data_IF_941772526296
#
_entry.id   IF_941772526296
#
_cell.length_a   1.000
_cell.length_b   1.000
_cell.length_c   1.000
_cell.angle_alpha   90.00
_cell.angle_beta   90.00
_cell.angle_gamma   90.00
#
_symmetry.space_group_name_H-M   'P 1'
#
loop_
_entity.id
_entity.type
_entity.pdbx_description
1 polymer ?
#
# COMPACT_ATOMS: atom_id res chain seq x y z
N UNK A 1 5.75 9.94 -9.50
CA UNK A 1 6.63 8.65 -8.63
C UNK A 1 7.82 9.92 -7.90
N UNK A 2 7.60 9.05 -6.64
CA UNK A 2 8.83 9.01 -5.87
C UNK A 2 10.28 9.81 -6.21
N UNK A 3 10.74 10.79 -6.64
CA UNK A 3 11.67 11.31 -7.25
C UNK A 3 13.34 10.88 -6.87
N UNK A 4 12.92 10.31 -5.73
CA UNK A 4 14.61 9.66 -5.10
C UNK A 4 14.84 8.43 -5.27
N UNK A 5 14.07 7.86 -6.21
CA UNK A 5 13.84 6.28 -6.55
C UNK A 5 14.89 5.80 -7.78
N UNK A 6 15.72 5.13 -7.61
CA UNK A 6 16.66 4.37 -9.08
C UNK A 6 15.91 3.19 -9.01
N UNK A 7 15.83 2.70 -10.36
CA UNK A 7 15.18 1.85 -10.57
C UNK A 7 16.27 1.19 -11.30
N UNK A 8 16.21 -0.66 -11.60
CA UNK A 8 16.92 -1.50 -12.44
C UNK A 8 16.22 -1.67 -13.78
N UNK A 9 16.79 -1.03 -14.98
CA UNK A 9 15.38 -1.62 -16.07
C UNK A 9 15.66 -2.61 -16.08
N UNK A 10 16.72 -3.63 -16.48
CA UNK A 10 17.06 -4.80 -16.64
C UNK A 10 15.98 -5.87 -15.61
N UNK A 11 16.10 -5.39 -14.29
CA UNK A 11 15.16 -6.03 -13.47
C UNK A 11 13.88 -5.52 -13.54
N UNK A 12 13.52 -4.34 -14.10
CA UNK A 12 11.87 -4.17 -14.88
C UNK A 12 11.39 -5.41 -16.02
N UNK A 13 12.26 -5.41 -16.98
CA UNK A 13 11.99 -5.93 -18.10
C UNK A 13 11.91 -7.41 -17.72
N UNK A 14 12.82 -8.18 -17.04
CA UNK A 14 12.39 -9.14 -16.47
C UNK A 14 11.00 -9.25 -15.99
N UNK A 15 10.47 -8.56 -15.02
CA UNK A 15 9.48 -8.19 -14.38
C UNK A 15 8.59 -8.36 -15.45
N UNK A 16 8.43 -7.67 -16.34
CA UNK A 16 7.43 -7.63 -17.75
C UNK A 16 7.12 -8.79 -18.13
N UNK A 17 8.41 -9.37 -18.33
CA UNK A 17 8.21 -10.60 -19.08
C UNK A 17 7.59 -11.74 -18.34
N UNK A 18 7.72 -11.68 -17.29
CA UNK A 18 7.50 -12.83 -16.04
C UNK A 18 5.83 -12.30 -16.12
N UNK A 19 5.24 -11.03 -15.98
CA UNK A 19 3.83 -11.25 -15.89
C UNK A 19 3.28 -11.48 -17.22
N UNK A 20 4.11 -10.80 -18.59
CA UNK A 20 3.28 -11.73 -19.72
C UNK A 20 3.24 -13.25 -20.10
N UNK A 21 4.29 -13.84 -19.40
CA UNK A 21 4.48 -15.65 -19.71
C UNK A 21 3.53 -15.72 -18.37
N UNK A 22 3.14 -15.52 -17.37
CA UNK A 22 2.08 -15.54 -16.31
C UNK A 22 0.74 -14.79 -16.21
N UNK A 23 0.60 -14.17 -17.00
CA UNK A 23 -0.62 -13.33 -17.30
C UNK A 23 -1.38 -12.89 -16.20
N UNK A 24 -0.48 -12.24 -15.39
CA UNK A 24 -0.40 -11.01 -14.53
C UNK A 24 -0.46 -9.87 -15.39
N UNK A 25 -1.68 -8.98 -14.46
CA UNK A 25 -2.09 -7.70 -14.93
C UNK A 25 -1.19 -6.89 -14.18
N UNK A 26 -0.92 -7.15 -12.80
CA UNK A 26 -0.50 -5.87 -11.89
C UNK A 26 0.70 -7.01 -11.15
N UNK A 27 2.05 -6.70 -11.41
CA UNK A 27 2.79 -7.27 -10.46
C UNK A 27 3.61 -6.25 -8.80
N UNK A 28 4.01 -7.01 -8.35
CA UNK A 28 4.82 -6.28 -7.02
C UNK A 28 6.29 -6.71 -7.30
N UNK A 29 7.15 -5.91 -6.67
CA UNK A 29 8.68 -6.73 -6.53
C UNK A 29 9.06 -5.88 -5.51
N UNK A 30 10.44 -6.26 -5.14
CA UNK A 30 11.05 -6.14 -4.12
C UNK A 30 11.75 -4.62 -4.71
N UNK A 31 12.21 -3.67 -3.06
CA UNK A 31 12.77 -2.54 -3.31
C UNK A 31 13.96 -2.78 -2.18
N UNK A 32 15.24 -2.33 -2.60
CA UNK A 32 16.37 -2.21 -1.02
C UNK A 32 16.82 -0.80 -0.82
N UNK A 33 16.97 -0.55 -0.28
CA UNK A 33 17.28 0.61 0.95
C UNK A 33 19.32 0.86 -0.14
N UNK A 34 19.73 2.52 0.11
CA UNK A 34 20.80 2.62 -0.72
C UNK A 34 21.93 1.71 0.35
N UNK A 35 21.77 0.83 1.89
CA UNK A 35 23.02 0.02 2.28
C UNK A 35 22.57 -1.47 2.21
N UNK A 36 21.94 -1.83 0.98
CA UNK A 36 21.82 -3.38 1.20
C UNK A 36 20.32 -3.72 1.88
N UNK A 37 19.95 -3.02 2.65
CA UNK A 37 18.73 -4.01 3.23
C UNK A 37 17.43 -3.72 2.88
N UNK A 38 15.96 -4.77 3.09
CA UNK A 38 14.88 -4.13 2.78
C UNK A 38 14.53 -3.46 3.67
N UNK A 39 13.21 -2.42 3.15
CA UNK A 39 12.11 -2.17 3.96
C UNK A 39 11.01 -2.99 4.87
N UNK A 40 11.33 -3.95 4.10
CA UNK A 40 10.83 -5.27 5.05
C UNK A 40 11.01 -6.26 4.78
N UNK A 41 9.87 -7.10 5.27
CA UNK A 41 10.82 -8.31 5.26
C UNK A 41 9.98 -9.49 3.85
N UNK A 42 10.39 -9.47 2.25
CA UNK A 42 9.48 -9.91 1.40
C UNK A 42 9.95 -11.18 1.31
N UNK A 43 8.84 -12.29 0.48
CA UNK A 43 8.72 -13.27 0.26
C UNK A 43 9.73 -13.82 -0.49
N UNK A 44 10.43 -14.96 -0.71
CA UNK A 44 11.08 -15.99 -0.62
C UNK A 44 10.74 -16.25 -2.65
N UNK A 45 9.41 -16.53 -2.70
CA UNK A 45 8.54 -17.17 -3.59
C UNK A 45 7.44 -16.49 -4.33
N UNK A 46 7.10 -16.48 -5.13
CA UNK A 46 6.19 -15.74 -5.54
C UNK A 46 4.54 -15.93 -5.45
N UNK A 47 3.84 -14.97 -5.09
CA UNK A 47 2.31 -14.94 -4.72
C UNK A 47 1.16 -14.54 -4.93
N UNK A 48 0.00 -15.16 -5.71
CA UNK A 48 -1.02 -13.80 -5.53
C UNK A 48 -1.51 -13.03 -4.33
N UNK A 49 -1.53 -12.28 -4.89
CA UNK A 49 -2.05 -11.20 -3.46
C UNK A 49 -3.41 -11.43 -3.32
N UNK A 50 -3.70 -10.79 -2.01
CA UNK A 50 -5.17 -11.02 -1.32
C UNK A 50 -5.37 -9.58 -0.84
N UNK A 51 -6.53 -9.49 0.02
CA UNK A 51 -6.82 -8.02 0.96
C UNK A 51 -5.95 -7.62 1.88
N UNK A 52 -5.32 -8.79 2.74
CA UNK A 52 -4.78 -8.49 3.73
C UNK A 52 -2.94 -8.26 2.91
N UNK A 53 -2.34 -9.32 2.27
CA UNK A 53 -1.10 -9.18 1.67
C UNK A 53 -0.84 -7.82 0.82
N UNK A 54 -1.88 -7.29 -0.22
CA UNK A 54 -2.01 -5.80 -0.42
C UNK A 54 -1.67 -4.71 0.51
N UNK A 55 -2.32 -4.70 1.81
CA UNK A 55 -1.96 -3.73 2.50
C UNK A 55 -0.70 -3.00 3.46
N UNK A 56 0.40 -4.11 2.42
CA UNK A 56 2.26 -3.58 2.70
C UNK A 56 2.68 -3.40 1.57
N UNK A 57 1.86 -2.95 0.40
CA UNK A 57 2.26 -2.19 -1.13
C UNK A 57 2.91 -0.71 -1.20
N UNK A 58 3.96 -0.41 -1.23
CA UNK A 58 4.55 1.11 -1.42
C UNK A 58 4.48 1.23 -2.77
N UNK A 59 3.87 2.04 -3.50
CA UNK A 59 3.78 3.03 -5.27
C UNK A 59 4.71 2.63 -5.81
N UNK A 60 6.40 2.46 -5.48
CA UNK A 60 7.35 2.05 -6.03
C UNK A 60 7.54 0.91 -6.05
N UNK A 61 6.78 0.00 -5.97
CA UNK A 61 6.73 -1.29 -6.01
C UNK A 61 5.70 -1.96 -7.17
N UNK A 62 4.89 -1.18 -7.77
CA UNK A 62 4.08 -1.23 -8.50
C UNK A 62 4.15 -1.58 -9.78
N UNK A 63 4.02 -2.92 -10.61
CA UNK A 63 4.15 -2.95 -11.73
C UNK A 63 2.79 -2.85 -12.55
N UNK A 64 2.00 -2.33 -13.81
CA UNK A 64 0.97 -2.74 -13.99
C UNK A 64 0.97 -2.72 -15.42
N UNK A 65 0.09 -3.30 -16.42
CA UNK A 65 -0.86 -3.34 -17.38
C UNK A 65 -1.62 -2.46 -17.74
N UNK A 66 -1.20 -0.86 -17.86
CA UNK A 66 -1.62 0.23 -18.15
C UNK A 66 -3.12 -0.28 -18.87
N UNK A 67 -3.49 -0.73 -20.41
CA UNK A 67 -4.78 -1.01 -21.02
C UNK A 67 -5.72 -2.01 -19.88
N UNK A 68 -5.09 -2.76 -19.09
CA UNK A 68 -6.23 -3.42 -18.83
C UNK A 68 -6.68 -2.93 -17.17
N UNK A 69 -5.96 -1.81 -16.75
CA UNK A 69 -6.42 -0.97 -15.59
C UNK A 69 -7.48 -0.25 -16.45
N UNK A 70 -6.88 0.52 -17.33
CA UNK A 70 -7.72 1.10 -18.18
C UNK A 70 -9.55 0.54 -18.75
N UNK A 71 -9.13 -0.26 -19.15
CA UNK A 71 -10.11 -1.22 -19.43
C UNK A 71 -11.53 -1.48 -18.26
N UNK A 72 -10.71 -1.60 -16.65
CA UNK A 72 -11.54 -1.70 -15.40
C UNK A 72 -12.06 -0.42 -15.17
N UNK A 73 -11.21 1.16 -15.45
CA UNK A 73 -11.55 2.52 -15.00
C UNK A 73 -10.97 1.88 -13.60
N UNK A 74 -9.55 1.45 -13.14
CA UNK A 74 -8.84 1.62 -12.00
C UNK A 74 -7.68 2.50 -12.37
N UNK A 75 -8.02 3.52 -11.01
CA UNK A 75 -6.86 4.72 -11.04
C UNK A 75 -6.71 5.12 -9.82
N UNK A 76 -5.76 5.81 -9.42
CA UNK A 76 -5.43 6.00 -7.66
C UNK A 76 -6.92 6.85 -7.70
N UNK A 77 -7.05 6.93 -5.92
CA UNK A 77 -8.02 7.63 -5.30
C UNK A 77 -7.54 8.57 -4.68
N UNK A 78 -7.54 10.15 -5.63
CA UNK A 78 -6.65 11.50 -5.51
C UNK A 78 -7.29 12.20 -4.29
N UNK A 79 -8.52 11.72 -3.46
CA UNK A 79 -8.69 11.74 -2.16
C UNK A 79 -7.79 11.57 -1.35
N UNK A 80 -6.44 10.64 -1.58
CA UNK A 80 -5.58 9.72 -0.33
C UNK A 80 -4.39 10.16 -1.24
N UNK A 81 -3.49 10.08 -0.31
CA UNK A 81 -2.03 10.14 -0.50
C UNK A 81 -1.30 11.32 0.08
N UNK A 82 -0.33 11.69 0.02
CA UNK A 82 0.67 13.09 0.63
C UNK A 82 0.26 14.17 -0.24
N UNK A 83 0.09 15.36 0.45
CA UNK A 83 -0.25 16.82 0.38
C UNK A 83 -1.55 16.70 0.34
N UNK A 84 -2.97 15.59 0.51
CA UNK A 84 -4.22 15.79 0.42
C UNK A 84 -4.66 15.67 2.27
N UNK A 85 -6.04 15.91 2.27
CA UNK A 85 -6.42 16.00 3.67
C UNK A 85 -6.41 14.47 4.14
N UNK A 86 -6.41 13.09 3.17
CA UNK A 86 -6.44 12.05 3.53
C UNK A 86 -5.12 11.39 3.37
N UNK A 87 -3.74 11.35 4.13
CA UNK A 87 -2.34 11.55 3.63
C UNK A 87 -1.81 10.40 3.38
N UNK A 88 -2.46 9.32 3.35
CA UNK A 88 -1.83 7.84 2.71
C UNK A 88 -2.79 7.15 2.64
N UNK A 89 -2.57 5.88 1.93
CA UNK A 89 -4.04 4.39 1.66
C UNK A 89 -4.41 4.50 0.55
N UNK A 90 -3.64 5.21 -1.04
CA UNK A 90 -3.91 5.46 -2.08
C UNK A 90 -3.56 3.94 -2.76
N UNK A 91 -2.19 3.48 -2.17
CA UNK A 91 -1.80 2.38 -3.38
C UNK A 91 -2.65 1.24 -2.26
N UNK A 92 -3.39 0.91 -0.78
CA UNK A 92 -3.84 -0.17 -0.58
C UNK A 92 -5.28 -0.01 -1.39
N UNK A 93 -6.06 0.80 -1.63
CA UNK A 93 -6.96 1.15 -2.23
C UNK A 93 -7.09 0.76 -3.61
N UNK A 94 -5.70 0.87 -4.76
CA UNK A 94 -5.54 0.97 -5.84
C UNK A 94 -5.65 -0.42 -6.12
N UNK A 95 -4.66 -0.96 -5.27
CA UNK A 95 -4.17 -2.80 -5.28
C UNK A 95 -5.52 -3.48 -5.16
N UNK A 96 -6.00 -3.34 -4.28
CA UNK A 96 -7.42 -3.75 -3.98
C UNK A 96 -8.42 -3.56 -4.75
N UNK A 97 -8.58 -2.52 -5.23
CA UNK A 97 -9.69 -2.27 -6.66
C UNK A 97 -9.27 -3.12 -7.82
N UNK A 98 -7.85 -3.15 -8.21
CA UNK A 98 -7.63 -4.49 -9.07
C UNK A 98 -8.02 -5.70 -8.59
N UNK A 99 -7.83 -6.44 -7.46
CA UNK A 99 -7.82 -7.39 -7.07
C UNK A 99 -9.44 -7.34 -7.12
N UNK A 100 -10.21 -6.91 -6.64
CA UNK A 100 -12.18 -6.94 -6.71
C UNK A 100 -12.75 -6.92 -8.10
N UNK A 101 -11.51 -6.08 -9.23
CA UNK A 101 -11.99 -6.32 -10.45
C UNK A 101 -11.63 -7.37 -11.34
N UNK A 102 -11.11 -8.44 -10.39
CA UNK A 102 -10.65 -9.79 -11.09
C UNK A 102 -9.00 -9.64 -11.68
N UNK A 103 -8.46 -8.59 -11.89
CA UNK A 103 -6.99 -8.33 -11.89
C UNK A 103 -6.03 -9.62 -11.58
N UNK A 104 -5.51 -10.19 -12.38
CA UNK A 104 -4.11 -10.87 -11.72
C UNK A 104 -3.34 -10.06 -11.13
N UNK A 105 -3.15 -10.10 -9.76
CA UNK A 105 -2.58 -9.44 -8.88
C UNK A 105 -1.20 -10.59 -8.41
N UNK A 106 0.10 -10.50 -8.30
CA UNK A 106 0.93 -11.04 -7.72
C UNK A 106 2.33 -10.38 -7.37
N UNK A 107 2.80 -10.98 -6.65
CA UNK A 107 4.27 -10.66 -6.11
C UNK A 107 5.00 -11.31 -6.73
N UNK A 108 6.19 -10.67 -6.91
CA UNK A 108 7.46 -11.80 -7.87
C UNK A 108 8.43 -11.09 -7.01
N UNK A 109 9.55 -12.04 -6.60
CA UNK A 109 10.52 -11.48 -5.66
C UNK A 109 11.98 -10.90 -6.54
N UNK A 110 11.64 -10.25 -6.80
CA UNK A 110 12.77 -9.25 -7.87
C UNK A 110 12.98 -7.91 -7.59
N UNK A 111 14.34 -7.40 -7.34
CA UNK A 111 14.72 -6.05 -6.91
C UNK A 111 14.44 -5.33 -8.03
N UNK A 112 13.31 -4.74 -8.12
CA UNK A 112 13.77 -3.23 -8.99
C UNK A 112 14.04 -2.01 -9.05
N UNK A 113 14.88 -1.84 -7.78
CA UNK A 113 15.56 -0.39 -7.90
C UNK A 113 15.94 -0.73 -5.84
N UNK A 114 16.83 1.03 -5.35
CA UNK A 114 17.07 1.13 -5.10
C UNK A 114 16.17 2.71 -4.52
N UNK A 115 15.74 2.83 -2.76
CA UNK A 115 15.23 4.12 -2.03
C UNK A 115 16.33 4.44 -0.98
N UNK A 116 15.89 5.66 -1.13
CA UNK A 116 16.87 6.08 0.69
C UNK A 116 16.63 5.97 1.70
N UNK A 117 16.98 5.73 2.39
CA UNK A 117 16.72 4.99 3.85
C UNK A 117 15.88 5.91 4.59
N UNK A 118 15.03 7.04 3.61
CA UNK A 118 13.84 7.57 4.64
C UNK A 118 12.17 7.34 3.79
N UNK A 119 12.15 6.29 4.75
CA UNK A 119 10.35 6.25 4.79
C UNK A 119 9.63 7.31 5.35
N UNK A 120 8.70 7.83 4.19
CA UNK A 120 7.76 8.57 4.84
C UNK A 120 6.52 7.81 5.17
N UNK A 121 5.32 7.86 6.01
CA UNK A 121 4.09 6.83 6.27
C UNK A 121 4.32 5.89 7.33
N UNK A 122 5.47 6.09 8.39
CA UNK A 122 5.64 5.12 9.71
C UNK A 122 4.21 5.79 10.34
N UNK A 123 4.28 7.19 10.42
CA UNK A 123 3.27 8.01 11.19
C UNK A 123 1.88 7.91 11.00
N UNK A 124 1.14 7.53 11.04
CA UNK A 124 -0.11 7.56 11.41
C UNK A 124 -1.15 8.06 12.04
N UNK A 125 -0.60 8.89 13.47
CA UNK A 125 -1.24 8.93 14.89
C UNK A 125 -1.08 10.70 15.06
N UNK A 126 -0.14 10.63 14.58
CA UNK A 126 0.00 12.39 15.11
C UNK A 126 -0.62 13.33 14.61
N UNK A 127 -1.39 13.41 13.46
CA UNK A 127 -2.34 14.02 13.59
C UNK A 127 -4.14 13.76 12.80
N UNK A 128 -4.92 14.73 12.79
CA UNK A 128 -5.83 14.16 12.72
C UNK A 128 -6.31 13.40 11.68
N UNK A 129 -5.73 14.42 10.49
CA UNK A 129 -5.63 13.66 9.14
C UNK A 129 -4.65 12.30 8.41
N UNK A 130 -3.82 12.31 9.48
CA UNK A 130 -3.21 10.97 9.17
C UNK A 130 -4.05 9.56 10.19
N UNK A 131 -5.19 10.02 11.12
CA UNK A 131 -5.59 8.63 11.53
C UNK A 131 -7.19 8.80 10.90
N UNK A 132 -7.10 10.03 10.72
CA UNK A 132 -8.46 9.82 9.98
C UNK A 132 -8.59 8.90 7.85
N UNK A 133 -6.97 9.17 7.48
CA UNK A 133 -6.56 8.37 5.95
C UNK A 133 -6.76 7.26 6.35
N UNK A 134 -6.59 6.25 8.08
CA UNK A 134 -6.68 5.21 7.68
C UNK A 134 -7.81 4.69 7.95
N UNK A 135 -8.93 5.56 8.63
CA UNK A 135 -10.21 5.18 9.01
C UNK A 135 -10.70 5.10 7.74
N UNK A 136 -10.73 6.36 6.87
CA UNK A 136 -11.60 6.42 5.37
C UNK A 136 -11.25 5.19 4.43
N UNK A 137 -9.80 4.98 4.32
CA UNK A 137 -8.83 4.01 3.77
C UNK A 137 -9.75 2.78 3.80
N UNK A 138 -9.80 2.06 4.93
CA UNK A 138 -10.91 1.14 5.57
C UNK A 138 -12.49 1.23 5.36
N UNK A 139 -13.33 2.05 4.86
CA UNK A 139 -14.30 2.21 4.75
C UNK A 139 -14.16 1.89 3.34
N UNK A 140 -13.56 2.58 2.73
CA UNK A 140 -13.05 2.64 1.00
C UNK A 140 -12.82 0.97 0.04
N UNK A 141 -12.00 0.60 1.06
CA UNK A 141 -11.46 -0.90 0.75
C UNK A 141 -13.05 -1.70 1.12
N UNK A 142 -13.21 -1.67 2.08
CA UNK A 142 -14.63 -3.24 2.99
C UNK A 142 -15.83 -2.49 3.19
N UNK A 143 -16.13 -2.05 3.07
CA UNK A 143 -17.54 -1.31 2.45
C UNK A 143 -18.11 -1.64 3.93
N UNK A 144 -19.44 -2.51 3.60
CA UNK A 144 -20.25 -3.12 4.94
C UNK A 144 -19.17 -3.59 6.23
N UNK A 145 -18.58 -4.21 5.91
CA UNK A 145 -17.37 -4.73 6.65
C UNK A 145 -16.09 -3.82 7.13
N UNK A 146 -16.40 -2.86 6.68
CA UNK A 146 -15.14 -1.63 7.39
C UNK A 146 -15.17 -1.65 8.94
N UNK A 147 -16.24 -1.82 9.75
CA UNK A 147 -15.76 -1.82 10.88
C UNK A 147 -15.38 -2.46 11.58
N UNK A 148 -15.47 -3.90 11.18
CA UNK A 148 -14.75 -5.02 11.63
C UNK A 148 -13.18 -4.58 11.62
N UNK A 149 -12.35 -4.09 9.94
CA UNK A 149 -10.87 -3.99 9.58
C UNK A 149 -10.85 -2.95 10.74
N UNK A 150 -11.43 -1.78 11.01
CA UNK A 150 -11.19 -0.67 11.94
C UNK A 150 -11.15 -0.95 13.35
N UNK A 151 -12.09 -1.71 13.80
CA UNK A 151 -11.69 -2.23 14.68
C UNK A 151 -10.09 -2.84 15.41
N UNK A 152 -10.11 -4.17 13.86
CA UNK A 152 -9.14 -5.09 14.36
C UNK A 152 -7.93 -4.19 13.70
N UNK A 153 -7.66 -3.20 13.07
CA UNK A 153 -6.45 -2.18 13.20
C UNK A 153 -6.58 -1.45 14.38
N UNK A 154 -7.41 -0.59 15.15
CA UNK A 154 -7.49 0.67 16.26
C UNK A 154 -6.96 -0.57 17.30
N UNK A 155 -7.06 -1.84 17.54
CA UNK A 155 -6.93 -3.20 18.61
C UNK A 155 -5.43 -3.16 18.20
N UNK A 156 -4.92 -3.62 16.94
CA UNK A 156 -3.58 -4.27 16.67
C UNK A 156 -2.46 -2.86 16.72
N UNK A 157 -3.34 -1.49 16.67
CA UNK A 157 -2.16 -0.45 16.97
C UNK A 157 -1.85 0.36 18.29
N UNK A 158 -2.92 -0.39 19.57
CA UNK A 158 -3.40 0.41 20.83
C UNK A 158 -1.88 0.07 21.46
N UNK A 159 -0.55 -0.87 21.35
CA UNK A 159 0.74 -0.34 21.58
C UNK A 159 1.77 0.06 21.23
N UNK A 160 1.49 0.77 19.98
CA UNK A 160 1.88 1.77 18.94
C UNK A 160 1.88 3.33 20.12
N UNK A 161 0.59 3.69 19.66
CA UNK A 161 0.06 4.66 20.12
C UNK A 161 0.00 4.74 21.46
N UNK A 162 0.05 4.00 22.20
CA UNK A 162 -0.12 4.00 23.83
C UNK A 162 1.72 4.73 24.31
N UNK A 163 2.38 3.67 23.52
CA UNK A 163 3.93 4.16 23.74
C UNK A 163 4.06 6.00 23.32
N UNK A 164 3.50 6.01 22.14
CA UNK A 164 3.75 7.85 21.63
C UNK A 164 2.57 8.21 22.46
N UNK A 165 2.06 8.30 23.19
CA UNK A 165 1.39 8.97 24.25
C UNK A 165 -0.03 9.61 23.27
N UNK A 166 -0.38 9.06 22.19
CA UNK A 166 -1.50 9.09 21.28
C UNK A 166 -2.50 8.55 21.65
N UNK A 167 -2.84 7.77 22.16
CA UNK A 167 -4.37 6.68 22.58
C UNK A 167 -5.39 7.47 22.63
N UNK A 168 -5.65 8.13 23.15
CA UNK A 168 -7.30 9.04 23.46
C UNK A 168 -7.59 9.51 22.35
N UNK A 169 -6.46 10.39 21.30
CA UNK A 169 -7.07 11.18 19.99
C UNK A 169 -7.24 9.98 19.02
N UNK A 170 -6.17 9.31 19.29
CA UNK A 170 -6.15 8.07 17.37
C UNK A 170 -7.07 7.62 17.86
N UNK A 171 -7.72 6.86 19.47
CA UNK A 171 -9.08 6.29 19.85
C UNK A 171 -10.41 7.16 18.71
N UNK A 172 -10.59 8.01 19.69
CA UNK A 172 -11.48 8.95 19.18
C UNK A 172 -11.05 9.23 17.51
N UNK A 173 -10.86 9.59 16.79
CA UNK A 173 -10.26 9.44 15.78
C UNK A 173 -10.83 8.17 14.89
N UNK A 174 -10.08 6.76 14.86
CA UNK A 174 -9.84 5.63 14.34
C UNK A 174 -11.60 4.91 14.71
N UNK A 175 -12.22 5.25 15.86
CA UNK A 175 -14.00 4.44 16.20
C UNK A 175 -14.74 5.73 16.29
N UNK A 176 -14.65 6.68 16.29
CA UNK A 176 -16.23 7.65 16.00
C UNK A 176 -15.50 8.63 14.88
N UNK A 177 -14.49 9.03 14.38
CA UNK A 177 -14.42 9.89 13.03
C UNK A 177 -14.58 11.07 12.79
N UNK A 178 -14.19 11.37 14.43
CA UNK A 178 -14.31 12.98 14.97
C UNK A 178 -12.47 13.17 14.95
N UNK A 179 -12.64 14.73 14.01
CA UNK A 179 -11.46 15.03 14.22
C UNK A 179 -11.02 15.71 15.13
#
# INVERSE_FOLDING_TARGET
>A
MDDDVEFDPESIMYLVNWMEENHVDVATCQFEFNNGSYPRNYKKIPFKHNMLSSAKISSIEICLNIEKNREKKIFFDERFGLGTDLPSGEEYIFVTDCIKSDLAVWFYPIVCGVHPNITSGMDFYTSANKTLAKREMLKRIFGRKALVFIFAFWLKKIPIVTRAGFLWPFTKRMILGIK
#
